data_IF_250526967376
#
_entry.id   IF_250526967376
#
_cell.length_a   1.000
_cell.length_b   1.000
_cell.length_c   1.000
_cell.angle_alpha   90.00
_cell.angle_beta   90.00
_cell.angle_gamma   90.00
#
_symmetry.space_group_name_H-M   'P 1'
#
loop_
_entity.id
_entity.type
_entity.pdbx_description
1 polymer ?
#
# COMPACT_ATOMS: atom_id res chain seq x y z
N UNK A 1 -13.77 -0.65 14.07
CA UNK A 1 -14.30 -0.20 12.32
C UNK A 1 -13.46 -0.31 11.05
N UNK A 2 -14.60 -1.13 10.40
CA UNK A 2 -13.51 -1.64 9.10
C UNK A 2 -13.18 -0.58 8.31
N UNK A 3 -11.98 -0.30 8.16
CA UNK A 3 -11.44 0.59 7.26
C UNK A 3 -9.59 1.06 7.80
N UNK A 4 -9.72 0.49 9.07
CA UNK A 4 -8.59 0.96 9.93
C UNK A 4 -6.80 0.43 9.55
N UNK A 5 -7.30 -0.63 8.71
CA UNK A 5 -5.50 -1.50 8.92
C UNK A 5 -4.91 -0.94 7.46
N UNK A 6 -4.04 -0.46 7.97
CA UNK A 6 -3.05 -0.05 7.47
C UNK A 6 -1.70 -1.08 7.20
N UNK A 7 -1.12 -1.58 6.61
CA UNK A 7 -0.24 -2.30 6.51
C UNK A 7 1.14 -1.88 5.70
N UNK A 8 2.58 -1.87 6.40
CA UNK A 8 3.43 -0.95 5.98
C UNK A 8 4.54 -1.75 5.60
N UNK A 9 5.16 -1.39 5.12
CA UNK A 9 6.77 -2.04 4.29
C UNK A 9 7.96 -1.33 4.15
N UNK A 10 8.54 -1.24 5.01
CA UNK A 10 9.72 -0.54 5.22
C UNK A 10 10.68 -1.17 4.22
N UNK A 11 11.49 -1.34 2.79
CA UNK A 11 12.50 -1.73 2.06
C UNK A 11 13.41 -1.89 2.00
N UNK A 12 13.96 -1.09 3.15
CA UNK A 12 15.22 -0.08 3.64
C UNK A 12 15.57 -1.50 5.19
N UNK A 13 14.77 -1.85 5.62
CA UNK A 13 14.81 -2.71 7.03
C UNK A 13 14.39 -4.03 6.56
N UNK A 14 13.09 -3.99 5.81
CA UNK A 14 12.81 -5.49 5.55
C UNK A 14 12.86 -5.83 4.04
N UNK A 15 12.91 -7.50 3.69
CA UNK A 15 13.14 -8.12 2.23
C UNK A 15 12.07 -8.94 2.21
N UNK A 16 10.54 -8.32 1.79
CA UNK A 16 9.81 -8.57 1.70
C UNK A 16 9.81 -9.35 0.31
N UNK A 17 9.01 -10.50 0.40
CA UNK A 17 9.00 -11.46 -1.27
C UNK A 17 7.95 -10.28 -1.87
N UNK A 18 8.32 -10.46 -3.48
CA UNK A 18 7.45 -10.25 -4.48
C UNK A 18 5.82 -10.49 -4.51
N UNK A 19 5.69 -11.80 -4.05
CA UNK A 19 4.38 -12.41 -3.96
C UNK A 19 3.65 -11.77 -2.30
N UNK A 20 4.38 -12.13 -1.51
CA UNK A 20 4.01 -10.85 -0.50
C UNK A 20 3.33 -9.03 -0.32
N UNK A 21 4.32 -8.88 -1.29
CA UNK A 21 3.91 -7.76 -1.49
C UNK A 21 2.96 -7.12 -2.47
N UNK A 22 2.99 -8.72 -3.47
CA UNK A 22 1.69 -8.52 -4.70
C UNK A 22 0.25 -8.82 -3.82
N UNK A 23 -0.01 -9.71 -2.83
CA UNK A 23 -0.99 -10.43 -1.94
C UNK A 23 -1.64 -8.80 -1.19
N UNK A 24 -0.49 -8.10 -0.82
CA UNK A 24 -1.14 -6.80 -0.36
C UNK A 24 -2.00 -5.70 -1.27
N UNK A 25 -1.07 -5.61 -2.47
CA UNK A 25 -1.37 -4.84 -3.49
C UNK A 25 -2.52 -5.14 -4.33
N UNK A 26 -2.95 -6.20 -4.49
CA UNK A 26 -3.58 -7.08 -5.55
C UNK A 26 -4.72 -7.04 -5.16
N UNK A 27 -5.82 -6.93 -5.99
CA UNK A 27 -7.92 -6.64 -5.57
C UNK A 27 -7.87 -8.50 -5.41
N UNK A 28 -9.44 -9.29 -5.35
CA UNK A 28 -9.64 -10.18 -5.84
C UNK A 28 -9.55 -11.16 -7.01
N UNK A 29 -9.53 -10.29 -7.78
CA UNK A 29 -9.43 -10.63 -9.23
C UNK A 29 -7.87 -10.28 -9.96
N UNK A 30 -6.91 -9.98 -9.41
CA UNK A 30 -5.11 -9.23 -9.90
C UNK A 30 -5.02 -8.02 -10.10
N UNK A 31 -6.35 -7.20 -10.28
CA UNK A 31 -6.09 -5.77 -9.98
C UNK A 31 -5.42 -4.87 -9.35
N UNK A 32 -4.62 -4.19 -9.85
CA UNK A 32 -4.02 -2.97 -8.57
C UNK A 32 -5.09 -2.62 -7.87
N UNK A 33 -5.00 -2.66 -6.91
CA UNK A 33 -5.98 -1.63 -5.79
C UNK A 33 -5.95 -0.04 -6.25
N UNK A 34 -6.86 0.10 -6.50
CA UNK A 34 -7.04 1.66 -6.77
C UNK A 34 -7.34 2.76 -5.11
N UNK A 35 -7.27 4.14 -4.88
CA UNK A 35 -7.06 5.01 -5.34
C UNK A 35 -4.76 4.22 -5.69
N UNK A 36 -4.44 4.50 -6.31
CA UNK A 36 -2.96 4.30 -6.34
C UNK A 36 -1.89 5.53 -6.66
N UNK A 37 -0.79 5.86 -5.42
CA UNK A 37 0.29 7.38 -5.58
C UNK A 37 0.87 7.02 -5.05
N UNK A 38 2.32 6.94 -6.56
CA UNK A 38 3.66 7.57 -6.36
C UNK A 38 4.09 8.60 -5.83
N UNK A 39 4.43 8.80 -4.91
CA UNK A 39 5.38 10.33 -4.37
C UNK A 39 6.93 10.23 -3.61
N UNK A 40 7.62 10.59 -4.76
CA UNK A 40 9.16 10.03 -4.13
C UNK A 40 9.30 8.90 -4.12
N UNK A 41 9.92 8.07 -3.15
CA UNK A 41 10.27 6.41 -2.66
C UNK A 41 9.17 6.03 -1.94
N UNK A 42 7.44 7.10 -1.56
CA UNK A 42 6.48 6.02 -1.16
C UNK A 42 5.77 5.95 -2.34
N UNK A 43 5.22 4.59 -2.22
CA UNK A 43 4.08 3.80 -2.81
C UNK A 43 3.03 3.50 -1.75
N UNK A 44 1.46 4.20 -2.63
CA UNK A 44 0.29 4.37 -1.41
C UNK A 44 -0.30 3.39 -2.18
N UNK A 45 -1.24 2.37 -1.62
CA UNK A 45 -1.64 1.23 -2.61
C UNK A 45 -3.31 1.10 -2.16
N UNK A 46 -4.61 1.60 -1.90
CA UNK A 46 -5.77 1.60 -1.80
C UNK A 46 -6.25 3.39 -1.06
N UNK A 47 -7.03 2.95 -0.34
CA UNK A 47 -7.54 4.49 0.33
C UNK A 47 -7.32 4.38 2.11
N UNK A 48 -6.60 5.23 2.60
CA UNK A 48 -6.52 5.81 4.30
C UNK A 48 -6.79 7.56 3.96
N UNK A 49 -7.24 7.66 4.89
CA UNK A 49 -7.40 9.89 4.67
C UNK A 49 -6.21 9.66 5.10
N UNK A 50 -5.98 8.99 6.61
CA UNK A 50 -4.64 9.93 7.25
C UNK A 50 -3.50 9.58 6.87
N UNK A 51 -3.09 8.19 6.17
CA UNK A 51 -2.39 8.29 4.85
C UNK A 51 -2.04 9.47 3.85
N UNK A 52 -3.21 9.92 3.50
CA UNK A 52 -3.21 10.64 2.31
C UNK A 52 -2.58 11.65 2.75
N UNK A 53 -3.23 12.64 3.70
CA UNK A 53 -2.56 13.66 4.34
C UNK A 53 -1.68 13.65 4.63
N UNK A 54 -0.64 12.63 4.85
CA UNK A 54 0.94 12.92 5.15
C UNK A 54 1.57 12.75 3.83
N UNK A 55 0.99 12.48 2.53
CA UNK A 55 1.56 12.39 1.56
C UNK A 55 0.93 13.16 0.38
N UNK A 56 -0.12 14.16 0.70
CA UNK A 56 -0.20 15.19 -0.02
C UNK A 56 0.26 16.61 0.21
#
# INVERSE_FOLDING_TARGET
>A
MKGKKVTTFNLNKETPTEDELLGHMLGTTGNLRAPTIVRGKTLLVGFNPEEFEKIL
#
